data_IF_654546353306
#
_entry.id   IF_654546353306
#
_cell.length_a   1.000
_cell.length_b   1.000
_cell.length_c   1.000
_cell.angle_alpha   90.00
_cell.angle_beta   90.00
_cell.angle_gamma   90.00
#
_symmetry.space_group_name_H-M   'P 1'
#
loop_
_entity.id
_entity.type
_entity.pdbx_description
1 polymer ?
#
# COMPACT_ATOMS: atom_id res chain seq x y z
N UNK A 1 -54.48 7.11 -27.58
CA UNK A 1 -54.33 6.94 -26.16
C UNK A 1 -53.17 6.66 -26.23
N UNK A 2 -52.13 8.01 -25.64
CA UNK A 2 -50.60 7.88 -26.04
C UNK A 2 -50.15 6.94 -24.18
N UNK A 3 -49.46 5.98 -24.26
CA UNK A 3 -48.79 5.44 -23.59
C UNK A 3 -48.17 5.96 -22.67
N UNK A 4 -48.73 5.69 -21.43
CA UNK A 4 -48.08 6.53 -20.10
C UNK A 4 -46.50 6.31 -19.97
N UNK A 5 -45.63 7.17 -19.43
CA UNK A 5 -43.94 6.82 -19.27
C UNK A 5 -44.29 5.47 -18.38
N UNK A 6 -43.30 4.19 -18.93
CA UNK A 6 -43.00 3.58 -17.85
C UNK A 6 -42.19 4.12 -16.44
N UNK A 7 -42.85 3.99 -15.43
CA UNK A 7 -42.37 4.16 -14.48
C UNK A 7 -40.62 3.72 -14.45
N UNK A 8 -39.58 4.73 -13.99
CA UNK A 8 -38.32 5.09 -14.14
C UNK A 8 -38.29 3.68 -12.54
N UNK A 9 -37.58 2.69 -13.26
CA UNK A 9 -36.67 1.67 -12.50
C UNK A 9 -35.92 2.48 -11.30
N UNK A 10 -36.41 2.87 -9.95
CA UNK A 10 -35.59 2.95 -9.15
C UNK A 10 -34.27 2.74 -8.73
N UNK A 11 -33.33 3.32 -9.52
CA UNK A 11 -31.94 2.54 -9.73
C UNK A 11 -31.55 2.71 -8.08
N UNK A 12 -31.15 1.42 -7.35
CA UNK A 12 -30.35 1.12 -6.37
C UNK A 12 -29.40 1.61 -6.63
N UNK A 13 -28.20 2.28 -6.46
CA UNK A 13 -26.50 2.50 -6.21
C UNK A 13 -26.02 2.05 -5.26
N UNK A 14 -24.84 0.76 -5.61
CA UNK A 14 -24.55 -0.38 -4.67
C UNK A 14 -22.91 0.50 -4.46
N UNK A 15 -22.54 0.74 -2.95
CA UNK A 15 -21.62 1.80 -2.86
C UNK A 15 -20.46 0.87 -1.84
N UNK A 16 -19.27 0.65 -2.49
CA UNK A 16 -18.26 -0.43 -1.81
C UNK A 16 -17.55 0.63 -0.95
N UNK A 17 -16.97 0.27 0.12
CA UNK A 17 -15.95 1.04 1.41
C UNK A 17 -15.44 0.04 2.33
N UNK A 18 -14.55 0.35 2.51
CA UNK A 18 -13.99 -0.48 3.90
C UNK A 18 -14.53 -0.30 5.15
N UNK A 19 -14.22 -1.45 5.98
CA UNK A 19 -15.26 -1.04 7.16
C UNK A 19 -14.21 -0.39 8.71
N UNK A 20 -12.95 -0.01 7.94
CA UNK A 20 -12.63 1.07 8.90
C UNK A 20 -13.53 2.43 9.31
N UNK A 21 -13.57 2.89 10.56
CA UNK A 21 -14.70 4.08 11.02
C UNK A 21 -14.68 4.70 10.38
N UNK A 22 -13.36 5.63 9.86
CA UNK A 22 -12.89 6.56 9.08
C UNK A 22 -13.57 6.30 7.51
N UNK A 23 -13.71 5.23 7.09
CA UNK A 23 -14.10 4.88 5.80
C UNK A 23 -15.41 4.76 5.55
N UNK A 24 -15.91 4.52 6.28
CA UNK A 24 -17.61 4.19 6.75
C UNK A 24 -17.94 5.84 6.85
N UNK A 25 -17.13 6.54 7.54
CA UNK A 25 -17.59 7.98 7.73
C UNK A 25 -17.51 8.91 6.64
N UNK A 26 -16.29 8.59 5.42
CA UNK A 26 -16.14 9.02 4.29
C UNK A 26 -17.46 8.46 3.30
N UNK A 27 -17.60 7.61 3.56
CA UNK A 27 -18.84 6.80 2.60
C UNK A 27 -20.44 7.47 3.08
N UNK A 28 -20.45 7.83 4.34
CA UNK A 28 -21.37 8.44 4.86
C UNK A 28 -21.31 10.09 4.77
N UNK A 29 -20.18 10.74 4.49
CA UNK A 29 -20.21 11.90 3.67
C UNK A 29 -20.48 12.09 2.12
N UNK A 30 -20.45 10.89 1.41
CA UNK A 30 -20.79 10.96 0.15
C UNK A 30 -22.01 10.44 -0.13
N UNK A 31 -22.88 9.64 0.42
CA UNK A 31 -24.33 8.93 0.15
C UNK A 31 -25.06 10.15 0.72
N UNK A 32 -25.19 10.93 2.06
CA UNK A 32 -25.59 11.73 2.27
C UNK A 32 -25.36 13.37 1.37
N UNK A 33 -24.43 13.38 0.46
CA UNK A 33 -24.14 14.59 -0.40
C UNK A 33 -24.63 13.89 -1.79
N UNK A 34 -25.31 12.44 -1.74
CA UNK A 34 -25.52 11.95 -3.22
C UNK A 34 -26.97 11.72 -3.32
N UNK A 35 -27.46 11.58 -1.45
CA UNK A 35 -29.30 11.05 -1.39
C UNK A 35 -29.62 12.79 -1.58
N UNK A 36 -28.80 13.71 -1.16
CA UNK A 36 -29.50 15.55 -1.52
C UNK A 36 -29.36 15.81 -2.50
N UNK A 37 -28.70 15.86 -3.23
CA UNK A 37 -28.44 15.86 -4.87
C UNK A 37 -29.22 15.44 -6.07
N UNK A 38 -29.61 13.71 -5.45
CA UNK A 38 -30.44 12.87 -5.96
C UNK A 38 -31.27 12.22 -5.25
N UNK A 39 -32.37 12.77 -4.44
CA UNK A 39 -33.31 11.87 -3.46
C UNK A 39 -34.41 10.72 -4.44
N UNK A 40 -34.05 10.52 -6.13
CA UNK A 40 -34.80 9.53 -6.68
C UNK A 40 -33.64 8.02 -6.56
N UNK A 41 -32.90 8.43 -6.35
CA UNK A 41 -31.88 7.16 -6.38
C UNK A 41 -31.88 7.36 -4.51
N UNK A 42 -31.40 5.59 -4.60
CA UNK A 42 -31.55 4.95 -3.03
C UNK A 42 -29.99 4.44 -3.29
N UNK A 43 -28.91 4.42 -2.09
CA UNK A 43 -27.64 4.04 -1.72
C UNK A 43 -27.68 2.92 -1.11
N UNK A 44 -27.10 1.64 -1.32
CA UNK A 44 -26.88 0.75 -0.17
C UNK A 44 -25.33 0.76 -0.06
N UNK A 45 -24.97 0.52 1.31
CA UNK A 45 -23.79 0.24 1.69
C UNK A 45 -23.00 -1.36 2.12
N UNK A 46 -21.64 -1.16 1.24
CA UNK A 46 -21.56 -2.64 1.42
C UNK A 46 -20.06 -2.59 1.72
N UNK A 47 -20.14 -3.09 3.29
CA UNK A 47 -18.38 -2.81 3.89
C UNK A 47 -17.99 -4.37 4.05
N UNK A 48 -16.44 -3.96 3.59
CA UNK A 48 -15.46 -5.37 4.11
C UNK A 48 -14.02 -4.94 4.32
N UNK A 49 -13.60 -5.93 4.64
CA UNK A 49 -11.84 -5.70 5.38
C UNK A 49 -11.16 -5.90 4.21
N UNK A 50 -10.18 -5.42 3.92
CA UNK A 50 -9.32 -5.47 3.09
C UNK A 50 -7.85 -6.08 3.54
N UNK A 51 -7.04 -6.43 2.65
CA UNK A 51 -5.60 -6.85 3.46
C UNK A 51 -5.10 -6.42 4.13
N UNK A 52 -4.67 -4.84 3.75
CA UNK A 52 -4.26 -3.80 4.47
C UNK A 52 -5.26 -3.51 5.78
N UNK A 53 -6.32 -4.07 6.09
CA UNK A 53 -6.96 -4.23 7.25
C UNK A 53 -6.51 -5.39 8.21
N UNK A 54 -6.23 -6.48 7.49
CA UNK A 54 -5.91 -7.79 8.09
C UNK A 54 -4.36 -7.66 8.59
N UNK A 55 -2.94 -7.11 7.92
CA UNK A 55 -1.88 -7.20 8.01
C UNK A 55 -1.69 -5.43 8.92
N UNK A 56 -1.38 -5.73 9.76
CA UNK A 56 -1.05 -4.80 11.17
C UNK A 56 0.59 -4.83 11.22
N UNK A 57 1.60 -6.03 11.11
CA UNK A 57 2.44 -6.20 11.92
C UNK A 57 3.47 -6.09 10.34
N UNK A 58 3.32 -6.42 8.76
CA UNK A 58 4.37 -6.00 8.08
C UNK A 58 4.35 -4.10 7.96
N UNK A 59 5.56 -3.45 7.56
CA UNK A 59 5.63 -2.68 7.15
C UNK A 59 5.39 -2.18 5.67
N UNK A 60 4.81 -0.97 5.89
CA UNK A 60 3.99 -0.53 4.54
C UNK A 60 4.84 -0.49 3.17
N UNK A 61 6.37 -0.30 3.49
CA UNK A 61 6.93 -0.67 2.02
C UNK A 61 7.82 -1.98 1.78
N UNK A 62 7.61 -3.01 2.96
CA UNK A 62 7.70 -4.37 2.35
C UNK A 62 6.36 -5.19 2.08
N UNK A 63 4.95 -4.45 1.57
CA UNK A 63 4.10 -4.82 0.85
C UNK A 63 4.44 -4.43 -1.10
N UNK A 64 4.57 -5.69 -1.28
CA UNK A 64 5.21 -5.39 -3.32
C UNK A 64 4.80 -5.09 -3.76
N UNK A 65 3.75 -3.53 -3.64
CA UNK A 65 3.31 -3.19 -4.48
C UNK A 65 1.73 -3.08 -5.01
N UNK A 66 1.09 -1.96 -5.37
CA UNK A 66 -0.37 -1.77 -5.90
C UNK A 66 -1.49 -2.48 -5.38
N UNK A 67 -2.65 -1.48 -4.50
CA UNK A 67 -3.98 -1.88 -4.59
C UNK A 67 -4.34 -2.82 -2.72
N UNK A 68 -3.30 -2.90 -1.86
CA UNK A 68 -3.67 -3.39 -0.39
C UNK A 68 -4.69 -2.88 0.35
N UNK A 69 -5.62 -1.63 -0.53
CA UNK A 69 -6.87 -1.30 0.09
C UNK A 69 -7.85 -1.21 -0.62
N UNK A 70 -7.42 -1.73 -2.19
CA UNK A 70 -8.53 -1.29 -3.57
C UNK A 70 -9.09 -2.48 -3.93
N UNK A 71 -7.85 -3.60 -4.42
CA UNK A 71 -8.02 -4.70 -5.09
C UNK A 71 -9.64 -5.69 -4.91
N UNK A 72 -9.94 -5.48 -3.55
CA UNK A 72 -11.23 -6.65 -3.34
C UNK A 72 -12.48 -5.63 -3.82
N UNK A 73 -12.17 -4.12 -3.77
CA UNK A 73 -13.23 -3.61 -3.61
C UNK A 73 -13.31 -3.41 -5.47
N UNK A 74 -12.35 -3.43 -6.04
CA UNK A 74 -11.94 -3.51 -7.68
C UNK A 74 -12.65 -4.46 -8.09
N UNK A 75 -12.46 -5.68 -8.08
CA UNK A 75 -12.77 -6.99 -8.35
C UNK A 75 -14.31 -7.09 -8.40
N UNK A 76 -14.72 -6.61 -7.24
CA UNK A 76 -16.25 -6.21 -6.94
C UNK A 76 -16.99 -5.55 -8.15
N UNK A 77 -16.12 -4.34 -9.04
CA UNK A 77 -16.75 -3.45 -9.71
C UNK A 77 -17.21 -3.54 -10.64
N UNK A 78 -15.94 -4.23 -10.89
CA UNK A 78 -16.26 -5.23 -12.21
C UNK A 78 -16.84 -5.90 -12.66
N UNK A 79 -16.60 -6.75 -11.67
CA UNK A 79 -17.80 -7.99 -11.35
C UNK A 79 -19.45 -7.38 -11.35
N UNK A 80 -19.45 -5.98 -11.00
CA UNK A 80 -20.99 -5.60 -11.14
C UNK A 80 -21.68 -5.94 -10.06
N UNK A 81 -21.23 -6.09 -9.00
CA UNK A 81 -21.49 -6.59 -7.66
C UNK A 81 -21.42 -5.16 -6.55
N UNK A 82 -20.53 -4.29 -7.29
CA UNK A 82 -20.83 -2.64 -6.55
C UNK A 82 -21.07 -1.46 -7.86
N UNK A 83 -21.26 -0.66 -7.84
CA UNK A 83 -21.63 0.49 -8.47
C UNK A 83 -20.86 1.49 -8.40
N UNK A 84 -20.06 1.92 -7.56
CA UNK A 84 -19.50 2.63 -7.00
C UNK A 84 -18.03 2.63 -5.68
N UNK A 85 -17.13 2.57 -5.88
CA UNK A 85 -16.17 2.82 -4.29
C UNK A 85 -15.90 4.00 -3.73
N UNK A 86 -15.92 4.19 -2.75
CA UNK A 86 -15.56 5.22 -1.63
C UNK A 86 -13.98 5.09 -1.12
N UNK A 87 -13.11 6.39 -1.75
CA UNK A 87 -11.86 6.19 -1.18
C UNK A 87 -11.22 7.61 -0.66
N UNK A 88 -10.68 7.39 0.27
CA UNK A 88 -9.69 8.88 0.02
C UNK A 88 -8.50 8.64 -1.10
N UNK A 89 -8.97 9.57 -1.55
CA UNK A 89 -8.34 9.58 -3.29
C UNK A 89 -6.42 9.26 -2.81
N UNK A 90 -5.87 10.11 -2.15
CA UNK A 90 -4.25 9.15 -1.55
C UNK A 90 -4.00 8.05 -1.59
N UNK A 91 -4.92 7.19 -1.33
CA UNK A 91 -4.84 5.59 -0.87
C UNK A 91 -5.29 5.13 -2.13
N UNK A 92 -5.59 5.70 -3.07
CA UNK A 92 -6.06 5.57 -4.80
C UNK A 92 -4.55 4.96 -5.50
N UNK A 93 -4.20 4.25 -6.34
CA UNK A 93 -3.44 3.76 -7.07
C UNK A 93 -2.95 5.53 -8.42
N UNK A 94 -2.66 5.67 -8.88
CA UNK A 94 -2.37 6.70 -9.83
C UNK A 94 -2.91 6.13 -10.94
N UNK A 95 -2.58 4.77 -11.24
CA UNK A 95 -3.12 3.88 -12.68
C UNK A 95 -4.21 3.36 -11.75
N UNK A 96 -5.82 3.27 -12.52
CA UNK A 96 -6.73 2.33 -12.16
C UNK A 96 -6.16 1.28 -12.92
N UNK A 97 -7.25 0.23 -12.53
CA UNK A 97 -7.41 -1.55 -13.43
C UNK A 97 -8.16 -1.36 -14.23
N UNK A 98 -8.04 -1.73 -15.49
CA UNK A 98 -9.06 -2.00 -16.76
C UNK A 98 -10.57 -2.07 -16.24
N UNK A 99 -11.12 -1.31 -16.99
CA UNK A 99 -12.31 -1.34 -16.57
C UNK A 99 -13.05 -0.02 -15.35
N UNK A 100 -11.85 0.31 -14.55
CA UNK A 100 -12.18 1.14 -13.83
C UNK A 100 -11.96 2.52 -14.32
N UNK A 101 -12.77 3.48 -13.61
CA UNK A 101 -12.57 5.21 -13.72
C UNK A 101 -12.39 5.50 -12.42
N UNK A 102 -11.62 6.80 -12.39
CA UNK A 102 -11.76 7.38 -11.19
C UNK A 102 -13.27 8.73 -11.71
N UNK A 103 -14.37 8.36 -11.03
CA UNK A 103 -15.86 8.88 -11.89
C UNK A 103 -16.07 10.35 -11.38
N UNK A 104 -15.62 10.28 -9.98
CA UNK A 104 -15.70 12.15 -9.76
C UNK A 104 -14.89 12.34 -8.20
N UNK A 105 -14.15 13.73 -7.94
CA UNK A 105 -13.79 14.25 -6.58
C UNK A 105 -14.50 15.18 -6.28
N UNK A 106 -14.83 14.61 -5.19
CA UNK A 106 -15.26 15.56 -3.71
C UNK A 106 -14.87 16.73 -3.66
N UNK A 107 -15.44 17.51 -2.87
CA UNK A 107 -15.36 19.30 -2.62
C UNK A 107 -13.67 18.52 -1.07
N UNK A 108 -12.43 19.10 -1.65
CA UNK A 108 -11.72 19.18 -0.87
C UNK A 108 -11.45 19.33 0.76
N UNK A 109 -11.35 18.74 1.81
CA UNK A 109 -11.03 18.60 3.08
C UNK A 109 -9.66 19.32 3.24
N UNK A 110 -9.48 19.90 4.38
CA UNK A 110 -7.91 20.64 4.40
C UNK A 110 -6.55 19.44 4.53
N UNK A 111 -6.10 19.76 2.87
CA UNK A 111 -5.18 18.85 2.68
C UNK A 111 -3.41 18.56 3.50
N UNK A 112 -3.55 19.96 4.34
CA UNK A 112 -2.46 19.14 5.58
C UNK A 112 -2.34 18.37 6.30
N UNK A 113 -0.65 18.51 6.51
CA UNK A 113 -0.69 17.16 7.54
C UNK A 113 -0.77 18.13 8.79
N UNK A 114 -0.32 17.65 10.02
CA UNK A 114 -0.63 18.06 11.29
C UNK A 114 -0.17 17.15 12.49
N UNK A 115 0.08 18.32 13.35
CA UNK A 115 1.17 18.15 14.51
C UNK A 115 0.11 17.24 15.69
N UNK A 116 -0.07 16.55 15.94
CA UNK A 116 -0.85 16.31 17.73
C UNK A 116 0.45 16.10 18.47
N UNK A 117 0.80 16.87 19.96
CA UNK A 117 1.52 16.82 20.61
C UNK A 117 0.98 16.06 21.61
N UNK A 118 1.89 15.12 22.37
CA UNK A 118 1.11 13.98 23.48
C UNK A 118 0.81 15.79 24.99
N UNK A 119 -0.57 15.03 24.98
CA UNK A 119 -0.78 16.73 25.42
C UNK A 119 -0.55 16.64 27.14
N UNK A 120 0.21 15.57 27.92
CA UNK A 120 0.14 16.24 29.18
C UNK A 120 2.11 16.67 29.23
N UNK A 121 2.69 16.36 27.84
CA UNK A 121 4.28 17.63 27.83
C UNK A 121 4.04 18.85 27.03
N UNK A 122 2.25 18.74 25.71
CA UNK A 122 2.29 20.28 25.21
C UNK A 122 2.28 20.82 26.33
N UNK A 123 1.09 20.41 27.66
CA UNK A 123 0.70 21.31 28.51
C UNK A 123 1.97 21.62 29.17
N UNK A 124 2.73 20.64 29.89
CA UNK A 124 3.74 21.47 30.59
C UNK A 124 4.95 21.88 30.20
N UNK A 125 5.12 22.10 28.73
CA UNK A 125 5.98 22.74 28.19
C UNK A 125 5.69 23.76 27.19
N UNK A 126 4.42 24.24 27.02
CA UNK A 126 3.99 25.13 26.25
C UNK A 126 4.01 25.10 25.11
N UNK A 127 4.47 23.63 24.47
CA UNK A 127 4.50 23.86 23.23
C UNK A 127 3.43 23.86 21.93
N UNK A 128 3.82 24.43 20.99
CA UNK A 128 2.62 25.23 19.83
C UNK A 128 3.07 24.75 18.38
N UNK A 129 4.51 24.45 18.01
CA UNK A 129 5.31 23.96 16.85
C UNK A 129 6.59 22.75 16.95
N UNK A 130 6.58 22.49 15.99
CA UNK A 130 7.74 21.10 16.05
C UNK A 130 8.77 21.99 16.15
N UNK A 131 8.98 23.34 16.09
CA UNK A 131 10.24 24.15 15.89
C UNK A 131 10.65 24.16 17.81
N UNK A 132 9.42 24.32 18.77
CA UNK A 132 9.44 24.44 20.39
C UNK A 132 10.32 22.78 20.75
N UNK A 133 10.01 21.61 20.22
CA UNK A 133 10.72 20.33 20.77
C UNK A 133 12.24 19.86 20.51
N UNK A 134 12.66 19.67 21.90
CA UNK A 134 13.92 19.58 22.19
C UNK A 134 14.50 18.81 20.92
N UNK A 135 15.71 18.71 20.69
CA UNK A 135 17.00 17.69 20.10
C UNK A 135 16.26 16.27 20.77
N UNK A 136 16.35 14.91 19.91
CA UNK A 136 16.15 13.61 20.20
C UNK A 136 14.54 13.35 20.42
N UNK A 137 13.84 14.02 20.71
CA UNK A 137 12.35 14.13 20.81
C UNK A 137 11.63 13.32 19.27
N UNK A 138 11.02 12.17 19.90
CA UNK A 138 10.66 11.20 19.18
C UNK A 138 8.76 11.71 18.50
N UNK A 139 9.09 11.58 17.36
CA UNK A 139 8.03 11.91 16.19
C UNK A 139 7.26 10.29 15.95
N UNK A 140 6.09 10.11 15.86
CA UNK A 140 5.40 9.00 15.29
C UNK A 140 5.11 9.22 13.96
N UNK A 141 5.59 8.66 12.94
CA UNK A 141 4.73 8.34 11.99
C UNK A 141 5.36 7.41 10.99
N UNK A 142 4.43 6.79 10.35
CA UNK A 142 4.91 5.71 9.13
C UNK A 142 5.23 5.82 7.82
N UNK A 143 5.32 7.55 7.48
CA UNK A 143 4.92 8.04 6.23
C UNK A 143 6.53 8.32 5.60
N UNK A 144 7.06 7.54 4.50
CA UNK A 144 8.37 7.75 4.01
C UNK A 144 8.52 9.05 3.85
N UNK A 145 7.34 9.99 3.26
CA UNK A 145 7.38 11.20 2.75
C UNK A 145 7.72 12.42 4.06
N UNK A 146 6.55 12.08 5.15
CA UNK A 146 6.52 12.73 6.11
C UNK A 146 8.13 12.73 7.06
N UNK A 147 8.94 11.94 6.81
CA UNK A 147 9.88 11.17 7.53
C UNK A 147 10.70 12.51 6.93
N UNK A 148 11.06 11.96 5.33
CA UNK A 148 12.01 12.37 4.78
C UNK A 148 11.83 14.31 4.59
N UNK A 149 11.20 15.08 4.93
CA UNK A 149 10.62 16.11 4.81
C UNK A 149 11.19 16.73 6.11
N UNK A 150 10.68 15.87 7.07
CA UNK A 150 11.05 16.15 8.42
C UNK A 150 12.38 16.36 8.92
N UNK A 151 12.78 15.25 8.53
CA UNK A 151 14.37 15.07 8.46
C UNK A 151 14.95 16.52 7.91
N UNK A 152 14.82 16.70 6.71
CA UNK A 152 15.37 17.92 6.06
C UNK A 152 15.35 19.30 6.56
N UNK A 153 14.23 19.50 7.60
CA UNK A 153 13.67 20.98 8.41
C UNK A 153 14.29 20.43 9.59
N UNK A 154 13.92 19.28 9.85
CA UNK A 154 14.40 19.63 11.66
C UNK A 154 15.21 18.45 11.74
N UNK A 155 16.56 18.19 11.78
CA UNK A 155 17.91 17.31 11.75
C UNK A 155 17.69 16.56 13.36
N UNK A 156 17.44 17.29 14.50
CA UNK A 156 17.46 17.10 15.61
C UNK A 156 16.69 16.12 16.47
N UNK A 157 14.92 16.11 15.28
CA UNK A 157 14.00 15.20 15.92
C UNK A 157 14.30 13.40 14.94
N UNK A 158 13.73 12.75 16.20
CA UNK A 158 13.91 11.32 15.98
C UNK A 158 12.34 10.83 15.69
N UNK A 159 12.47 9.64 14.33
CA UNK A 159 11.42 9.45 13.98
C UNK A 159 11.49 7.98 14.47
N UNK A 160 10.27 7.41 14.71
CA UNK A 160 9.14 5.98 15.07
C UNK A 160 8.20 6.12 14.38
N UNK A 161 7.92 4.66 13.78
CA UNK A 161 7.01 3.89 13.23
C UNK A 161 5.29 3.86 14.33
N UNK A 162 4.22 4.32 13.76
CA UNK A 162 2.89 4.24 14.62
C UNK A 162 1.64 4.10 13.63
N UNK A 163 1.32 2.89 13.99
CA UNK A 163 0.65 1.75 13.33
C UNK A 163 -0.94 1.92 13.86
N UNK A 164 -1.80 1.87 13.37
CA UNK A 164 -3.47 1.46 13.59
C UNK A 164 -4.09 2.89 12.71
N UNK A 165 -5.46 2.36 13.07
CA UNK A 165 -6.62 3.69 12.66
C UNK A 165 -6.29 4.75 13.77
N UNK A 166 -6.69 6.49 13.65
CA UNK A 166 -6.65 7.56 14.27
C UNK A 166 -6.99 7.55 15.37
N UNK A 167 -7.88 6.57 16.04
CA UNK A 167 -7.66 6.53 17.89
C UNK A 167 -7.04 5.93 18.13
N UNK A 168 -6.44 4.71 17.47
CA UNK A 168 -5.38 3.81 17.81
C UNK A 168 -3.94 4.54 17.86
N UNK A 169 -3.77 5.75 17.45
CA UNK A 169 -2.56 6.03 16.87
C UNK A 169 -2.47 7.55 18.15
N UNK A 170 -3.80 8.24 18.17
CA UNK A 170 -4.00 9.16 19.02
C UNK A 170 -3.72 8.18 20.76
N UNK A 171 -4.17 7.47 21.25
CA UNK A 171 -4.05 6.92 22.32
C UNK A 171 -2.26 6.52 22.24
N UNK A 172 -1.70 5.80 21.40
CA UNK A 172 -0.51 5.16 21.60
C UNK A 172 0.52 6.58 21.58
N UNK A 173 -0.06 8.06 21.15
CA UNK A 173 0.81 9.41 21.56
C UNK A 173 0.31 9.90 23.06
N UNK A 174 -0.87 9.68 23.64
CA UNK A 174 -1.09 9.92 24.72
C UNK A 174 -0.38 9.16 25.93
N UNK A 175 -0.01 7.78 25.73
CA UNK A 175 0.22 6.78 26.31
C UNK A 175 1.78 7.52 27.13
N UNK A 176 1.25 7.83 28.58
CA UNK A 176 2.76 8.26 29.54
C UNK A 176 3.72 7.32 29.16
N UNK A 177 3.97 6.09 28.90
CA UNK A 177 4.94 5.35 29.02
C UNK A 177 5.33 4.97 27.01
N UNK A 178 4.93 5.48 26.59
CA UNK A 178 4.75 5.73 25.11
C UNK A 178 5.84 6.99 24.76
N UNK A 179 6.76 6.28 23.37
CA UNK A 179 7.91 7.13 23.11
C UNK A 179 8.17 8.00 22.78
N UNK A 180 6.28 8.75 22.25
CA UNK A 180 6.31 9.93 21.38
C UNK A 180 6.05 11.10 22.01
N UNK A 181 7.01 11.94 21.63
CA UNK A 181 6.59 13.12 21.75
C UNK A 181 5.17 14.34 21.18
N UNK A 182 5.51 14.01 19.65
CA UNK A 182 3.96 14.22 18.87
C UNK A 182 3.65 12.84 18.35
N UNK A 183 2.82 13.28 17.36
CA UNK A 183 2.76 12.10 15.91
C UNK A 183 2.01 13.48 15.06
N UNK A 184 2.23 12.59 13.36
CA UNK A 184 1.30 13.63 12.55
C UNK A 184 0.79 12.55 11.87
N UNK A 185 -0.54 13.28 11.74
CA UNK A 185 -1.57 13.19 10.90
C UNK A 185 -1.87 13.71 9.68
N UNK A 186 -2.93 13.30 8.85
CA UNK A 186 -3.68 14.49 7.61
C UNK A 186 -4.93 15.27 8.63
N UNK A 187 -5.07 16.33 8.02
CA UNK A 187 -5.89 17.41 9.37
C UNK A 187 -7.57 16.64 8.61
N UNK A 188 -7.68 16.30 7.32
CA UNK A 188 -9.02 16.06 6.98
C UNK A 188 -9.27 14.71 7.59
N UNK A 189 -8.27 13.86 8.03
CA UNK A 189 -8.65 12.65 9.02
C UNK A 189 -8.86 12.61 10.17
N UNK A 190 -8.57 14.13 10.82
CA UNK A 190 -9.20 14.21 12.04
C UNK A 190 -10.57 15.42 12.09
N UNK A 191 -10.97 16.00 10.97
CA UNK A 191 -12.06 16.57 10.64
C UNK A 191 -12.97 16.04 10.75
N UNK A 192 -13.02 15.18 9.64
CA UNK A 192 -14.03 14.23 9.22
C UNK A 192 -14.75 13.33 10.78
N UNK A 193 -13.58 13.04 11.75
CA UNK A 193 -14.00 12.00 13.05
C UNK A 193 -13.74 12.98 14.26
N UNK A 194 -14.09 14.27 13.96
CA UNK A 194 -14.24 15.05 15.00
C UNK A 194 -13.35 15.32 15.92
N UNK A 195 -11.71 15.48 15.80
CA UNK A 195 -10.59 15.47 16.42
C UNK A 195 -10.18 16.65 16.14
N UNK A 196 -10.46 17.95 15.95
CA UNK A 196 -10.55 18.95 15.14
C UNK A 196 -9.33 19.39 16.32
N UNK A 197 -9.64 19.34 17.73
CA UNK A 197 -9.36 19.80 18.74
C UNK A 197 -8.23 19.38 19.10
N UNK A 198 -8.11 18.35 18.58
CA UNK A 198 -6.72 17.61 18.85
C UNK A 198 -5.20 18.34 18.07
N UNK A 199 -5.65 18.93 17.14
CA UNK A 199 -4.21 19.49 16.05
C UNK A 199 -3.60 20.87 16.92
N UNK A 200 -2.64 20.53 16.82
CA UNK A 200 -1.84 21.51 17.67
C UNK A 200 -1.10 22.73 16.78
N UNK A 201 -0.80 22.03 15.58
CA UNK A 201 -0.01 22.47 14.50
C UNK A 201 -0.58 22.34 12.92
N UNK A 202 -0.28 23.25 12.49
CA UNK A 202 -0.93 22.97 10.59
C UNK A 202 0.61 22.32 10.16
N UNK A 203 0.70 22.14 9.51
CA UNK A 203 2.18 22.19 8.41
C UNK A 203 2.00 22.38 7.39
N UNK A 204 2.63 23.74 7.05
CA UNK A 204 2.53 23.84 5.51
C UNK A 204 4.07 24.01 4.77
N UNK A 205 3.93 24.29 3.61
CA UNK A 205 5.26 24.55 2.76
C UNK A 205 5.93 25.82 3.37
N UNK A 206 5.29 27.06 3.85
CA UNK A 206 5.77 27.91 4.45
C UNK A 206 6.70 27.87 5.64
N UNK A 207 5.66 27.32 7.10
CA UNK A 207 5.93 27.36 8.14
C UNK A 207 7.07 25.92 8.97
N UNK A 208 6.71 24.90 7.56
CA UNK A 208 7.13 23.57 8.60
C UNK A 208 8.21 23.34 6.96
N UNK A 209 8.27 23.37 6.01
CA UNK A 209 9.16 22.68 4.65
C UNK A 209 8.12 21.30 4.26
N UNK A 210 7.04 21.05 4.53
CA UNK A 210 6.07 20.39 4.23
C UNK A 210 5.44 20.30 3.46
N UNK A 211 4.91 19.42 2.35
CA UNK A 211 4.34 19.39 1.34
C UNK A 211 3.09 18.15 1.40
N UNK A 212 1.91 18.56 1.34
CA UNK A 212 1.34 16.96 1.64
C UNK A 212 1.36 16.04 0.75
N UNK A 213 0.11 14.59 0.83
CA UNK A 213 0.48 13.32 -0.14
C UNK A 213 -0.08 14.00 -1.18
N UNK A 214 -0.22 13.80 -2.71
CA UNK A 214 -1.43 13.80 -3.64
C UNK A 214 -2.38 13.00 -3.26
N UNK A 215 -3.41 14.20 -3.84
CA UNK A 215 -4.92 13.67 -3.08
C UNK A 215 -5.18 13.67 -1.88
N UNK A 216 -4.67 14.07 -1.00
CA UNK A 216 -4.84 14.36 0.80
C UNK A 216 -6.20 15.05 0.92
N UNK A 217 -6.84 14.71 1.56
CA UNK A 217 -7.95 15.66 1.76
C UNK A 217 -9.18 15.39 1.08
N UNK A 218 -9.08 15.11 -0.73
CA UNK A 218 -9.72 14.73 -1.34
C UNK A 218 -10.36 13.37 -1.42
N UNK A 219 -11.39 12.92 -1.54
CA UNK A 219 -12.17 11.84 -1.73
C UNK A 219 -12.46 11.42 -2.94
N UNK A 220 -11.77 10.23 -3.79
CA UNK A 220 -11.96 9.82 -5.08
C UNK A 220 -13.04 9.02 -4.82
N UNK A 221 -13.96 9.10 -6.07
CA UNK A 221 -15.46 7.76 -6.14
C UNK A 221 -14.99 7.23 -7.45
N UNK A 222 -14.32 6.10 -7.43
CA UNK A 222 -14.51 4.92 -8.18
C UNK A 222 -15.42 4.46 -8.87
N UNK A 223 -15.24 4.20 -10.02
CA UNK A 223 -16.62 3.88 -10.93
C UNK A 223 -16.09 3.20 -12.24
N UNK A 224 -17.11 1.99 -12.43
CA UNK A 224 -16.77 1.36 -13.93
C UNK A 224 -16.77 2.51 -15.06
N UNK A 225 -15.64 2.29 -15.78
CA UNK A 225 -15.69 2.96 -17.21
C UNK A 225 -16.58 3.22 -18.20
N UNK A 226 -17.60 3.91 -18.49
CA UNK A 226 -17.85 4.26 -19.20
C UNK A 226 -19.52 3.87 -18.93
N UNK A 227 -20.07 3.48 -17.83
CA UNK A 227 -21.71 3.31 -16.65
C UNK A 227 -22.05 5.40 -16.63
N UNK A 228 -22.16 5.34 -18.43
CA UNK A 228 -23.23 6.41 -17.93
C UNK A 228 -24.35 6.89 -16.93
N UNK A 229 -24.63 5.68 -16.59
CA UNK A 229 -26.13 5.73 -15.11
C UNK A 229 -25.11 6.14 -14.18
N UNK A 230 -23.86 5.56 -14.00
CA UNK A 230 -23.58 5.93 -12.56
C UNK A 230 -22.91 7.34 -12.24
N UNK A 231 -21.94 7.58 -13.90
CA UNK A 231 -20.96 8.92 -13.63
C UNK A 231 -21.65 9.81 -13.79
N UNK A 232 -23.30 10.16 -14.25
CA UNK A 232 -24.49 10.73 -14.35
C UNK A 232 -24.75 11.17 -12.90
N UNK A 233 -24.76 10.57 -11.89
CA UNK A 233 -25.26 10.78 -10.51
C UNK A 233 -23.56 11.20 -9.90
N UNK A 234 -22.82 10.91 -10.05
CA UNK A 234 -21.14 11.17 -9.52
C UNK A 234 -21.74 12.67 -9.99
N UNK A 235 -21.66 13.18 -10.57
CA UNK A 235 -21.43 14.55 -11.37
C UNK A 235 -21.68 15.70 -10.09
N UNK A 236 -22.83 15.73 -9.56
CA UNK A 236 -23.31 16.41 -8.67
C UNK A 236 -22.74 16.46 -7.38
N UNK A 237 -21.57 15.77 -7.53
CA UNK A 237 -20.88 15.95 -6.20
C UNK A 237 -19.37 16.17 -6.60
N UNK A 238 -19.16 16.34 -7.93
CA UNK A 238 -17.59 16.82 -8.54
C UNK A 238 -17.40 18.13 -7.83
N UNK A 239 -16.43 18.55 -7.43
CA UNK A 239 -15.82 20.05 -7.37
C UNK A 239 -14.46 20.03 -8.08
N UNK A 240 -14.86 20.53 -9.44
CA UNK A 240 -14.25 20.61 -10.77
C UNK A 240 -12.51 21.35 -10.12
N UNK A 241 -12.66 22.34 -9.10
CA UNK A 241 -11.55 22.80 -8.70
C UNK A 241 -10.40 21.61 -8.11
N UNK A 242 -10.85 20.80 -7.24
CA UNK A 242 -10.18 19.87 -6.69
C UNK A 242 -10.13 18.82 -7.77
N UNK A 243 -10.96 18.76 -8.21
CA UNK A 243 -10.49 17.54 -9.58
C UNK A 243 -9.46 18.18 -10.37
N UNK A 244 -9.23 18.97 -10.68
CA UNK A 244 -8.33 19.37 -11.93
C UNK A 244 -6.48 19.38 -10.79
N UNK A 245 -7.09 19.69 -9.34
CA UNK A 245 -5.82 19.95 -8.88
C UNK A 245 -5.44 18.44 -8.65
N UNK A 246 -6.30 17.21 -7.69
CA UNK A 246 -5.83 16.37 -8.47
C UNK A 246 -5.35 15.74 -9.12
N UNK A 247 -5.91 15.78 -10.32
CA UNK A 247 -5.52 15.28 -11.63
C UNK A 247 -3.89 15.73 -11.86
N UNK A 248 -3.55 16.92 -11.41
CA UNK A 248 -2.20 17.57 -11.41
C UNK A 248 -1.73 16.70 -10.66
N UNK A 249 -1.60 16.80 -9.11
CA UNK A 249 -0.95 15.77 -8.16
C UNK A 249 -0.67 14.57 -8.74
N UNK A 250 -1.87 14.17 -8.89
CA UNK A 250 -1.71 12.55 -9.72
C UNK A 250 -0.65 12.03 -10.97
N UNK A 251 -0.80 12.81 -11.25
CA UNK A 251 0.42 13.44 -13.12
C UNK A 251 1.22 13.23 -12.26
N UNK A 252 2.11 13.83 -11.61
CA UNK A 252 3.30 14.37 -11.20
C UNK A 252 3.71 13.38 -10.60
N UNK A 253 3.33 12.48 -9.71
CA UNK A 253 3.25 10.98 -8.99
C UNK A 253 3.58 10.12 -9.64
N UNK A 254 2.62 9.88 -11.00
CA UNK A 254 2.21 8.49 -11.77
C UNK A 254 3.70 9.10 -12.74
N UNK A 255 4.31 10.19 -13.36
CA UNK A 255 5.40 10.11 -13.90
C UNK A 255 6.38 10.38 -13.55
N UNK A 256 6.81 10.38 -11.98
CA UNK A 256 7.87 10.00 -11.56
C UNK A 256 8.32 8.37 -10.61
N UNK A 257 6.98 7.34 -11.12
CA UNK A 257 7.32 5.38 -11.03
C UNK A 257 8.07 5.34 -9.92
N UNK A 258 8.41 6.36 -8.80
CA UNK A 258 8.96 5.10 -7.86
C UNK A 258 7.30 4.88 -7.13
N UNK A 259 7.48 3.27 -6.73
CA UNK A 259 6.11 2.84 -5.86
C UNK A 259 5.28 3.72 -4.83
N UNK A 260 4.69 2.94 -4.26
CA UNK A 260 4.01 3.47 -3.00
C UNK A 260 4.54 4.36 -1.86
N UNK A 261 6.15 4.19 -1.93
CA UNK A 261 7.01 4.50 -0.97
C UNK A 261 8.14 5.57 -1.19
N UNK A 262 7.58 6.40 -2.18
CA UNK A 262 8.51 7.74 -2.50
C UNK A 262 7.98 8.28 -1.92
N UNK A 263 8.85 9.38 -1.19
CA UNK A 263 8.99 10.72 -0.30
C UNK A 263 8.46 11.96 -1.11
N UNK A 264 7.39 11.19 -2.09
CA UNK A 264 7.38 12.99 -3.16
C UNK A 264 5.91 13.38 -1.92
N UNK A 265 6.08 15.21 -1.67
CA UNK A 265 5.29 15.80 -1.51
C UNK A 265 4.51 17.17 -2.84
N UNK A 266 3.36 17.06 -2.31
CA UNK A 266 3.22 18.53 -3.42
C UNK A 266 1.50 19.11 -2.54
N UNK A 267 1.68 20.75 -3.21
CA UNK A 267 0.95 21.76 -2.34
C UNK A 267 0.44 22.20 -3.58
N UNK A 268 -0.70 22.27 -3.89
CA UNK A 268 -2.01 23.12 -5.15
C UNK A 268 -2.63 23.83 -4.28
N UNK A 269 -2.51 25.12 -5.14
CA UNK A 269 -3.58 26.28 -4.37
C UNK A 269 -4.20 27.08 -5.79
N UNK A 270 -5.10 27.83 -5.95
CA UNK A 270 -5.85 28.34 -6.86
C UNK A 270 -5.38 30.05 -6.75
N UNK A 271 -5.22 30.63 -7.72
CA UNK A 271 -4.51 31.71 -7.75
C UNK A 271 -5.31 32.73 -8.50
N UNK A 272 -5.04 33.89 -8.77
CA UNK A 272 -5.59 34.83 -9.99
C UNK A 272 -7.04 34.58 -9.78
N UNK A 273 -7.80 34.93 -8.57
CA UNK A 273 -9.56 34.67 -8.18
C UNK A 273 -9.54 32.98 -9.15
N UNK A 274 -8.85 32.28 -9.06
CA UNK A 274 -9.26 30.67 -9.57
C UNK A 274 -8.90 30.11 -11.03
N UNK A 275 -8.60 31.12 -11.56
CA UNK A 275 -8.26 31.04 -13.15
C UNK A 275 -7.12 30.20 -13.01
N UNK A 276 -5.80 30.51 -12.64
CA UNK A 276 -4.54 29.35 -12.30
C UNK A 276 -4.32 28.75 -11.47
N UNK A 277 -4.00 27.18 -11.46
CA UNK A 277 -3.48 26.48 -10.34
C UNK A 277 -1.67 26.54 -10.41
N UNK A 278 -1.23 27.06 -9.19
CA UNK A 278 -0.14 27.04 -7.85
C UNK A 278 0.16 25.84 -8.26
N UNK A 279 1.17 24.70 -8.31
CA UNK A 279 1.51 23.11 -7.88
C UNK A 279 3.12 23.39 -7.51
N UNK A 280 2.96 23.25 -6.29
CA UNK A 280 4.83 23.22 -5.94
C UNK A 280 4.42 21.19 -5.88
N UNK A 281 5.95 20.95 -5.71
CA UNK A 281 6.04 19.72 -5.57
C UNK A 281 7.44 19.45 -5.00
N UNK A 282 7.85 18.65 -4.40
CA UNK A 282 9.06 17.92 -3.94
C UNK A 282 9.51 16.36 -3.35
N UNK A 283 10.58 16.33 -3.98
CA UNK A 283 11.08 15.20 -3.59
C UNK A 283 11.94 14.89 -2.82
N UNK A 284 12.25 13.82 -1.78
CA UNK A 284 13.21 14.24 -0.80
C UNK A 284 14.16 13.37 -0.39
N UNK A 285 15.36 12.48 -0.19
CA UNK A 285 15.65 11.42 -0.01
C UNK A 285 15.24 10.85 1.42
N UNK A 286 15.61 9.56 1.37
CA UNK A 286 15.06 8.98 3.12
C UNK A 286 15.57 9.48 4.34
N UNK A 287 16.96 10.02 3.63
CA UNK A 287 17.75 10.40 4.74
C UNK A 287 17.59 11.72 5.62
N UNK A 288 16.51 12.69 4.88
CA UNK A 288 16.65 13.78 4.52
C UNK A 288 17.65 14.78 4.36
N UNK A 289 18.90 14.07 3.92
CA UNK A 289 20.55 15.26 4.03
C UNK A 289 19.87 16.30 2.33
N UNK A 290 19.02 15.55 1.00
CA UNK A 290 18.76 16.34 0.27
C UNK A 290 17.44 16.00 -0.51
N UNK A 291 17.01 17.03 -1.23
CA UNK A 291 15.96 17.06 -1.98
C UNK A 291 15.58 18.24 -2.92
N UNK A 292 14.76 17.17 -4.42
CA UNK A 292 14.74 18.47 -5.36
C UNK A 292 13.04 19.54 -5.33
N UNK A 293 13.22 20.42 -5.63
CA UNK A 293 11.83 21.19 -5.38
C UNK A 293 11.38 22.02 -6.96
N UNK A 294 10.38 22.01 -7.08
CA UNK A 294 9.85 22.23 -8.56
C UNK A 294 8.57 23.29 -7.60
N UNK A 295 8.57 24.24 -8.49
CA UNK A 295 6.79 25.08 -8.63
C UNK A 295 6.70 26.01 -10.33
N UNK A 296 5.17 25.53 -10.60
CA UNK A 296 4.82 26.04 -11.53
C UNK A 296 3.60 26.53 -10.93
N UNK A 297 2.86 27.66 -12.07
CA UNK A 297 1.87 28.25 -12.11
C UNK A 297 0.99 28.12 -13.32
N UNK A 298 -0.21 27.43 -13.76
CA UNK A 298 -0.44 27.75 -15.66
C UNK A 298 -2.23 27.72 -14.96
N UNK A 299 -2.57 27.99 -16.12
CA UNK A 299 -4.10 28.02 -16.38
C UNK A 299 -4.91 26.82 -16.51
N UNK A 300 -5.31 26.43 -16.00
CA UNK A 300 -6.35 24.88 -16.24
C UNK A 300 -7.65 25.12 -16.23
N UNK A 301 -8.26 24.53 -17.10
CA UNK A 301 -9.36 24.45 -17.54
C UNK A 301 -10.00 22.94 -17.48
N UNK A 302 -9.28 21.97 -18.25
CA UNK A 302 -9.74 20.49 -18.72
C UNK A 302 -8.71 19.86 -17.89
N UNK A 303 -9.15 18.37 -17.77
CA UNK A 303 -8.50 17.50 -17.23
C UNK A 303 -7.06 16.43 -17.76
N UNK A 304 -6.99 17.27 -19.14
CA UNK A 304 -5.99 16.78 -20.26
C UNK A 304 -5.07 17.48 -19.54
N UNK A 305 -5.38 18.94 -19.96
CA UNK A 305 -4.05 20.34 -19.65
C UNK A 305 -3.92 20.40 -17.82
N UNK A 306 -4.36 19.79 -16.96
CA UNK A 306 -4.52 19.15 -15.53
C UNK A 306 -3.10 17.92 -15.91
N UNK A 307 -3.64 16.96 -16.46
CA UNK A 307 -2.42 16.07 -16.37
C UNK A 307 -1.42 16.45 -17.10
N UNK A 308 -1.02 17.05 -18.50
CA UNK A 308 0.28 17.29 -18.87
C UNK A 308 1.02 19.00 -17.90
N UNK A 309 0.20 19.86 -17.34
CA UNK A 309 0.56 20.17 -15.96
C UNK A 309 1.38 19.88 -15.08
N UNK A 310 1.10 18.60 -14.81
CA UNK A 310 1.79 16.94 -13.93
C UNK A 310 3.02 16.61 -13.95
N UNK A 311 3.26 16.48 -15.60
CA UNK A 311 3.90 15.77 -16.44
C UNK A 311 5.10 17.23 -16.54
N UNK A 312 5.06 18.44 -16.51
CA UNK A 312 5.69 19.41 -16.47
C UNK A 312 6.25 19.75 -15.22
N UNK A 313 5.54 19.40 -14.29
CA UNK A 313 6.25 19.95 -12.87
C UNK A 313 7.18 18.43 -12.48
N UNK A 314 7.01 17.12 -12.60
CA UNK A 314 7.51 15.75 -12.67
C UNK A 314 8.68 16.40 -13.46
N UNK A 315 9.03 17.05 -14.75
CA UNK A 315 10.01 17.03 -15.23
C UNK A 315 11.07 17.97 -14.87
N UNK A 316 10.62 19.06 -14.31
CA UNK A 316 10.97 19.95 -13.45
C UNK A 316 12.22 19.58 -12.25
N UNK A 317 11.45 18.13 -11.57
CA UNK A 317 12.18 17.32 -10.61
C UNK A 317 12.79 16.55 -10.97
N UNK A 318 12.85 16.25 -12.61
CA UNK A 318 14.02 15.25 -12.71
C UNK A 318 14.95 15.44 -13.60
N UNK A 319 14.64 17.01 -14.07
CA UNK A 319 15.95 17.96 -14.10
C UNK A 319 16.77 18.48 -13.49
N UNK A 320 16.30 19.22 -11.88
CA UNK A 320 16.64 18.79 -10.94
C UNK A 320 17.62 17.69 -10.22
N UNK A 321 17.43 16.71 -10.58
CA UNK A 321 18.15 15.63 -10.43
C UNK A 321 16.95 14.35 -9.09
N UNK A 322 15.97 14.47 -9.15
CA UNK A 322 15.27 13.35 -8.41
C UNK A 322 15.09 12.31 -9.01
N UNK A 323 15.59 12.19 -9.80
CA UNK A 323 15.57 10.50 -10.52
C UNK A 323 16.83 9.85 -9.54
N UNK A 324 18.27 10.46 -9.35
CA UNK A 324 18.74 9.97 -8.25
C UNK A 324 18.48 9.61 -7.11
N UNK A 325 17.72 10.39 -6.86
CA UNK A 325 17.05 10.00 -5.41
C UNK A 325 15.65 8.80 -5.59
N UNK A 326 15.27 8.77 -6.41
CA UNK A 326 14.33 7.98 -6.84
C UNK A 326 15.07 6.83 -6.76
N UNK A 327 16.15 6.13 -8.05
CA UNK A 327 16.89 5.45 -7.94
C UNK A 327 17.62 4.72 -6.70
N UNK A 328 17.93 5.28 -5.65
CA UNK A 328 18.68 5.10 -4.73
C UNK A 328 17.61 4.92 -3.90
N UNK A 329 16.18 4.94 -3.60
CA UNK A 329 15.59 4.64 -2.43
C UNK A 329 15.21 3.03 -3.66
N UNK A 330 14.72 3.10 -4.61
CA UNK A 330 14.61 1.21 -4.92
C UNK A 330 15.79 0.86 -5.15
N UNK A 331 17.16 0.88 -5.40
CA UNK A 331 18.13 -0.03 -4.78
C UNK A 331 18.42 -0.18 -3.49
N UNK A 332 17.73 0.16 -2.73
CA UNK A 332 17.97 0.01 -1.09
C UNK A 332 16.61 -0.85 -0.58
N UNK A 333 16.28 -1.13 -1.90
CA UNK A 333 14.60 -2.42 -1.10
C UNK A 333 15.69 -3.57 -0.87
N UNK A 334 15.94 -4.21 -0.27
CA UNK A 334 16.20 -5.99 -0.38
C UNK A 334 15.09 -6.19 -0.77
N UNK A 335 15.33 -7.15 -1.74
CA UNK A 335 14.66 -7.98 -2.17
C UNK A 335 14.63 -9.55 -1.46
N UNK A 336 13.68 -9.48 -0.34
CA UNK A 336 13.81 -10.36 0.36
C UNK A 336 13.06 -11.50 -0.33
N UNK A 337 13.66 -12.03 -1.08
CA UNK A 337 13.41 -13.42 -1.15
C UNK A 337 12.94 -14.12 -0.15
N UNK A 338 11.93 -14.54 0.61
CA UNK A 338 11.51 -15.09 1.65
C UNK A 338 12.50 -16.65 1.58
N UNK A 339 12.96 -17.32 2.63
CA UNK A 339 14.04 -18.32 3.05
C UNK A 339 13.16 -19.36 2.15
N UNK A 340 13.49 -19.88 0.99
CA UNK A 340 13.24 -20.72 0.00
C UNK A 340 14.61 -20.82 -1.18
N UNK A 341 14.91 -21.70 -1.30
CA UNK A 341 15.88 -22.03 -2.99
C UNK A 341 15.20 -21.35 -4.41
N UNK A 342 16.10 -20.49 -4.22
CA UNK A 342 15.53 -19.50 -5.62
C UNK A 342 15.80 -20.23 -6.93
N UNK A 343 14.95 -20.92 -8.10
CA UNK A 343 15.38 -21.20 -9.28
C UNK A 343 15.44 -19.78 -10.10
N UNK A 344 16.93 -19.81 -10.41
CA UNK A 344 17.46 -18.08 -11.05
C UNK A 344 16.83 -19.03 -12.40
N UNK A 345 15.84 -18.37 -13.57
CA UNK A 345 16.31 -18.37 -14.51
C UNK A 345 16.66 -17.15 -15.62
N UNK A 346 18.04 -17.39 -16.07
CA UNK A 346 18.86 -16.73 -16.65
C UNK A 346 18.60 -16.59 -17.97
N UNK A 347 17.65 -15.43 -18.50
CA UNK A 347 17.77 -15.33 -19.76
C UNK A 347 18.95 -15.56 -20.40
N UNK A 348 20.22 -16.22 -20.87
CA UNK A 348 21.30 -16.00 -21.22
C UNK A 348 21.16 -15.18 -23.12
N UNK A 349 21.09 -13.84 -22.51
CA UNK A 349 22.17 -12.96 -23.45
C UNK A 349 22.83 -11.96 -22.74
N UNK A 350 23.78 -11.87 -22.25
CA UNK A 350 24.43 -10.75 -22.34
C UNK A 350 25.43 -11.37 -21.52
N UNK A 351 27.27 -11.30 -22.05
CA UNK A 351 28.34 -11.63 -22.09
C UNK A 351 29.03 -11.15 -20.46
N UNK A 352 29.55 -12.45 -20.24
CA UNK A 352 31.13 -11.75 -18.83
C UNK A 352 31.81 -12.62 -19.80
N UNK A 353 33.10 -12.05 -20.14
CA UNK A 353 34.06 -11.91 -20.17
C UNK A 353 34.92 -12.61 -19.37
N UNK A 354 35.72 -13.65 -19.37
CA UNK A 354 37.12 -14.43 -18.68
C UNK A 354 37.32 -15.39 -19.30
N UNK A 355 38.70 -15.00 -19.38
CA UNK A 355 39.94 -15.57 -20.12
C UNK A 355 40.15 -17.01 -20.06
N UNK A 356 40.76 -17.36 -21.17
CA UNK A 356 41.30 -18.88 -21.65
C UNK A 356 40.48 -20.26 -21.52
N UNK A 357 39.74 -20.45 -21.95
CA UNK A 357 40.48 -21.72 -23.34
C UNK A 357 39.50 -22.60 -24.52
N UNK A 358 39.24 -21.86 -25.47
CA UNK A 358 39.59 -22.89 -26.82
C UNK A 358 37.89 -22.55 -27.28
N UNK A 359 37.66 -22.47 -28.75
CA UNK A 359 36.98 -22.59 -29.24
C UNK A 359 36.30 -23.63 -29.72
N UNK A 360 34.83 -23.92 -29.34
CA UNK A 360 33.55 -24.99 -30.20
C UNK A 360 32.17 -23.95 -30.44
N UNK A 361 32.24 -24.14 -31.33
CA UNK A 361 30.69 -23.55 -32.14
C UNK A 361 29.89 -24.55 -32.50
N UNK A 362 28.39 -24.55 -31.04
CA UNK A 362 27.67 -25.07 -31.97
C UNK A 362 26.21 -24.79 -31.19
N UNK A 363 25.36 -24.54 -32.09
CA UNK A 363 23.41 -24.87 -32.62
C UNK A 363 22.82 -24.35 -31.17
N UNK A 364 21.79 -23.41 -32.09
CA UNK A 364 20.41 -22.41 -31.26
C UNK A 364 19.60 -23.10 -31.11
N UNK A 365 18.94 -24.42 -30.97
CA UNK A 365 17.96 -24.78 -31.32
C UNK A 365 17.74 -25.84 -29.76
N UNK A 366 18.16 -26.05 -28.64
CA UNK A 366 17.67 -27.02 -27.51
C UNK A 366 17.22 -26.32 -26.42
N UNK A 367 15.84 -26.99 -25.80
CA UNK A 367 15.41 -25.81 -24.83
C UNK A 367 16.55 -26.08 -23.42
N UNK A 368 16.02 -24.48 -22.34
CA UNK A 368 16.56 -24.63 -21.24
C UNK A 368 16.99 -25.38 -20.71
N UNK A 369 18.40 -25.69 -20.37
CA UNK A 369 18.83 -27.15 -19.61
C UNK A 369 18.82 -25.96 -18.17
N UNK A 370 18.46 -26.50 -16.95
CA UNK A 370 18.46 -26.50 -15.80
C UNK A 370 19.72 -27.10 -15.43
N UNK A 371 20.75 -25.63 -14.73
CA UNK A 371 22.11 -25.97 -14.25
C UNK A 371 21.84 -25.78 -12.86
N UNK A 372 22.44 -26.62 -12.03
CA UNK A 372 22.36 -26.34 -10.75
C UNK A 372 23.29 -26.06 -10.22
N UNK A 373 23.36 -25.02 -9.76
CA UNK A 373 24.99 -24.48 -9.14
C UNK A 373 25.25 -24.46 -7.81
N UNK A 374 26.21 -25.51 -7.64
CA UNK A 374 26.38 -25.75 -5.89
C UNK A 374 27.07 -24.78 -5.61
N UNK A 375 26.88 -23.41 -4.69
CA UNK A 375 27.72 -22.69 -4.04
C UNK A 375 28.05 -23.24 -2.94
N UNK A 376 28.83 -24.34 -2.95
CA UNK A 376 29.49 -24.96 -1.83
C UNK A 376 29.92 -23.75 -1.02
N UNK A 377 30.18 -23.02 0.06
CA UNK A 377 31.18 -22.48 1.44
C UNK A 377 32.48 -23.45 1.69
N UNK A 378 33.39 -23.25 0.64
CA UNK A 378 34.71 -24.37 1.34
C UNK A 378 35.17 -23.35 2.48
N UNK A 379 34.76 -24.57 3.71
CA UNK A 379 35.85 -24.38 5.11
C UNK A 379 35.87 -25.49 5.59
N UNK A 380 37.21 -26.31 5.24
CA UNK A 380 37.61 -27.47 5.24
C UNK A 380 37.52 -28.19 7.02
N UNK A 381 37.02 -29.40 7.18
CA UNK A 381 37.07 -29.92 7.98
C UNK A 381 36.71 -31.15 8.05
N UNK A 382 37.64 -32.11 7.73
CA UNK A 382 37.59 -33.35 7.23
C UNK A 382 36.66 -34.07 6.22
N UNK A 383 37.49 -34.65 5.16
CA UNK A 383 36.17 -35.52 3.99
C UNK A 383 36.25 -36.30 4.09
N UNK A 384 35.19 -36.80 2.71
CA UNK A 384 35.27 -38.03 2.20
C UNK A 384 35.10 -38.15 0.58
N UNK A 385 35.38 -38.18 -0.48
CA UNK A 385 34.80 -38.44 -1.38
C UNK A 385 33.91 -39.61 -1.51
N UNK A 386 33.16 -39.38 -2.60
CA UNK A 386 32.32 -40.76 -3.49
C UNK A 386 31.56 -40.33 -4.54
N UNK A 387 32.21 -40.70 -5.59
CA UNK A 387 31.73 -40.50 -7.13
C UNK A 387 30.30 -42.11 -7.36
N UNK A 388 29.70 -41.34 -8.43
CA UNK A 388 28.96 -42.41 -9.17
C UNK A 388 28.27 -42.15 -10.13
N UNK A 389 28.07 -42.81 -11.15
CA UNK A 389 28.01 -42.55 -12.39
C UNK A 389 26.52 -42.62 -12.61
N UNK A 390 26.48 -41.83 -13.58
CA UNK A 390 24.72 -41.90 -14.27
C UNK A 390 25.00 -42.74 -15.50
N UNK A 391 24.09 -43.93 -15.28
CA UNK A 391 24.22 -44.32 -16.41
C UNK A 391 22.88 -44.03 -17.11
N UNK A 392 22.81 -44.29 -18.66
CA UNK A 392 21.81 -43.47 -19.28
C UNK A 392 21.26 -44.24 -20.33
N UNK A 393 20.07 -44.90 -19.74
CA UNK A 393 19.45 -46.12 -21.20
C UNK A 393 18.03 -46.32 -20.42
N UNK A 394 17.08 -46.48 -20.67
CA UNK A 394 16.43 -46.52 -22.01
C UNK A 394 15.40 -45.82 -22.56
N UNK A 395 15.04 -45.40 -23.67
CA UNK A 395 13.72 -44.91 -24.03
C UNK A 395 13.18 -45.79 -24.28
N UNK A 396 11.59 -45.29 -23.43
CA UNK A 396 10.31 -45.57 -23.74
C UNK A 396 9.38 -45.44 -23.49
N UNK A 397 8.13 -44.14 -24.09
CA UNK A 397 7.14 -44.28 -25.27
C UNK A 397 6.19 -45.77 -24.30
N UNK A 398 5.57 -45.36 -23.25
CA UNK A 398 3.86 -45.06 -23.67
C UNK A 398 3.31 -44.45 -22.85
N UNK A 399 2.32 -43.89 -22.83
CA UNK A 399 1.49 -43.29 -21.42
C UNK A 399 0.41 -45.11 -21.48
N UNK A 400 0.09 -45.00 -20.28
CA UNK A 400 -0.79 -45.84 -19.11
C UNK A 400 -0.51 -46.18 -18.21
N UNK A 401 -1.12 -45.86 -17.00
CA UNK A 401 -1.95 -46.90 -16.13
C UNK A 401 -0.99 -47.06 -14.88
N UNK A 402 -1.07 -47.94 -13.55
CA UNK A 402 -1.92 -47.98 -12.94
C UNK A 402 -2.20 -47.79 -11.45
N UNK A 403 -3.58 -47.73 -10.75
CA UNK A 403 -3.46 -47.11 -9.39
C UNK A 403 -4.04 -48.52 -8.68
N UNK A 404 -3.03 -49.54 -8.06
CA UNK A 404 -3.86 -50.72 -7.17
C UNK A 404 -2.69 -51.44 -6.55
N UNK A 405 -2.96 -51.14 -5.22
CA UNK A 405 -2.23 -52.45 -4.41
C UNK A 405 -1.77 -51.82 -2.79
N UNK A 406 -2.43 -51.58 -1.99
CA UNK A 406 -1.80 -52.60 -0.72
C UNK A 406 -2.71 -51.83 0.73
N UNK A 407 -3.57 -51.85 0.74
CA UNK A 407 -3.95 -51.91 2.59
C UNK A 407 -3.30 -53.30 2.95
N UNK A 408 -2.34 -52.84 4.11
CA UNK A 408 -2.69 -53.94 5.15
C UNK A 408 -1.84 -53.32 6.38
N UNK A 409 -2.49 -53.36 7.74
CA UNK A 409 -1.88 -53.53 8.85
C UNK A 409 -1.60 -52.12 9.56
N UNK A 410 -2.13 -51.55 10.93
CA UNK A 410 -2.27 -51.88 12.19
C UNK A 410 -3.12 -51.38 13.04
N UNK A 411 -3.94 -52.80 13.77
CA UNK A 411 -4.80 -52.61 14.93
C UNK A 411 -4.13 -51.85 16.15
N UNK A 412 -5.29 -50.72 16.82
CA UNK A 412 -5.35 -51.20 18.14
C UNK A 412 -4.35 -50.18 18.95
N UNK A 413 -4.85 -49.56 19.80
CA UNK A 413 -6.28 -49.67 20.77
C UNK A 413 -5.69 -48.23 21.92
N UNK A 414 -7.03 -47.92 22.53
CA UNK A 414 -7.27 -47.61 23.43
C UNK A 414 -6.59 -45.78 23.87
N UNK A 415 -7.82 -45.20 24.17
CA UNK A 415 -8.30 -44.54 24.91
C UNK A 415 -8.17 -44.45 26.19
N UNK A 416 -8.21 -42.69 26.66
CA UNK A 416 -9.03 -42.29 28.11
C UNK A 416 -9.40 -41.35 27.70
N UNK A 417 -11.25 -40.77 27.99
CA UNK A 417 -11.87 -40.33 28.50
C UNK A 417 -11.48 -39.47 29.69
N UNK A 418 -12.60 -38.19 29.71
CA UNK A 418 -13.18 -37.55 30.66
C UNK A 418 -12.21 -36.12 31.18
N UNK A 419 -13.60 -35.33 31.03
CA UNK A 419 -13.54 -34.14 32.23
C UNK A 419 -14.22 -32.69 32.02
N UNK A 420 -15.29 -32.90 31.75
CA UNK A 420 -16.07 -31.52 31.49
C UNK A 420 -16.04 -30.41 32.70
N UNK A 421 -15.47 -29.26 32.51
CA UNK A 421 -16.24 -27.97 33.25
C UNK A 421 -16.69 -26.92 32.10
N UNK A 422 -17.58 -26.76 32.10
CA UNK A 422 -18.06 -25.62 31.44
C UNK A 422 -18.37 -24.16 32.26
N UNK A 423 -18.62 -22.84 31.11
CA UNK A 423 -18.45 -21.72 31.41
C UNK A 423 -17.71 -21.12 32.15
N UNK A 424 -17.18 -20.35 31.19
CA UNK A 424 -17.16 -18.62 31.74
C UNK A 424 -16.65 -18.05 30.02
N UNK A 425 -17.98 -16.99 29.98
CA UNK A 425 -17.53 -16.33 28.58
C UNK A 425 -16.70 -15.74 29.09
N UNK A 426 -15.99 -14.93 27.99
CA UNK A 426 -14.92 -13.60 28.19
C UNK A 426 -13.77 -13.61 27.13
N UNK A 427 -13.86 -12.62 26.61
CA UNK A 427 -12.96 -12.59 25.45
C UNK A 427 -11.73 -12.43 26.15
N UNK A 428 -10.58 -12.82 25.63
CA UNK A 428 -8.86 -12.86 25.72
C UNK A 428 -8.75 -11.87 24.81
N UNK A 429 -8.06 -10.90 25.24
CA UNK A 429 -7.42 -9.63 24.22
C UNK A 429 -6.33 -10.01 24.41
N UNK A 430 -5.05 -10.28 23.00
CA UNK A 430 -4.07 -10.33 22.86
C UNK A 430 -3.42 -9.24 22.08
N UNK A 431 -3.05 -8.13 23.11
CA UNK A 431 -2.07 -7.24 22.84
C UNK A 431 -1.50 -7.08 24.01
N UNK A 432 -0.20 -7.93 23.54
CA UNK A 432 1.87 -8.00 24.33
C UNK A 432 2.01 -9.30 24.35
N UNK A 433 2.48 -9.58 22.84
CA UNK A 433 3.73 -10.65 22.94
C UNK A 433 4.62 -10.38 21.75
N UNK A 434 5.44 -9.63 21.97
CA UNK A 434 6.82 -9.68 21.04
C UNK A 434 7.63 -8.79 21.60
N UNK A 435 8.85 -8.80 23.10
CA UNK A 435 10.07 -8.23 22.39
C UNK A 435 11.40 -8.98 22.58
N UNK A 436 12.28 -8.83 21.58
CA UNK A 436 13.68 -9.29 21.69
C UNK A 436 13.78 -11.10 20.88
N UNK A 437 13.83 -10.74 19.69
CA UNK A 437 14.93 -11.76 19.30
C UNK A 437 16.31 -11.39 18.60
N UNK A 438 17.37 -11.08 19.76
CA UNK A 438 18.24 -10.97 19.53
C UNK A 438 19.27 -11.62 20.65
N UNK A 439 19.30 -13.00 20.46
CA UNK A 439 20.35 -13.26 21.46
C UNK A 439 20.13 -15.25 21.41
N UNK A 440 21.30 -15.85 20.95
CA UNK A 440 20.97 -17.36 20.14
C UNK A 440 20.56 -18.15 21.46
N UNK A 441 20.44 -19.25 21.18
CA UNK A 441 19.78 -20.48 21.89
C UNK A 441 18.76 -21.25 21.39
N UNK A 442 17.94 -22.23 21.08
CA UNK A 442 18.81 -23.31 20.48
C UNK A 442 17.65 -24.49 19.78
N UNK A 443 18.23 -25.57 19.59
CA UNK A 443 17.41 -26.43 18.97
C UNK A 443 16.41 -27.15 19.26
N UNK A 444 15.08 -27.66 18.93
CA UNK A 444 14.80 -28.63 18.91
C UNK A 444 13.29 -28.89 18.49
N UNK A 445 13.24 -29.78 17.22
CA UNK A 445 11.98 -30.60 16.57
C UNK A 445 10.70 -30.60 17.14
N UNK A 446 9.62 -30.60 16.32
CA UNK A 446 8.96 -31.17 15.97
C UNK A 446 7.70 -31.29 15.50
N UNK A 447 7.40 -31.58 14.22
CA UNK A 447 6.44 -31.28 13.12
C UNK A 447 4.68 -32.13 13.76
N UNK A 448 4.08 -31.18 13.23
CA UNK A 448 2.62 -31.96 12.73
C UNK A 448 1.76 -30.91 12.77
N UNK A 449 0.94 -30.23 11.86
CA UNK A 449 -0.33 -30.86 11.36
C UNK A 449 -1.08 -29.99 10.12
N UNK A 450 -1.34 -30.44 8.79
CA UNK A 450 -1.99 -29.67 7.84
C UNK A 450 -2.77 -30.47 7.55
N UNK A 451 -4.50 -30.18 7.18
CA UNK A 451 -5.00 -30.62 6.87
C UNK A 451 -5.45 -30.10 5.60
N UNK A 452 -5.84 -30.46 4.09
CA UNK A 452 -6.04 -30.13 2.63
C UNK A 452 -7.24 -30.09 2.06
N UNK A 453 -7.17 -29.38 1.16
CA UNK A 453 -8.67 -29.39 0.18
C UNK A 453 -7.69 -29.49 -1.07
N UNK A 454 -8.16 -29.93 -2.40
CA UNK A 454 -7.71 -30.76 -3.67
C UNK A 454 -8.82 -29.35 -4.34
N UNK A 455 -7.98 -28.62 -5.54
CA UNK A 455 -8.36 -28.54 -6.77
C UNK A 455 -7.18 -28.03 -7.63
N UNK A 456 -7.23 -28.99 -9.01
CA UNK A 456 -6.86 -28.66 -10.13
C UNK A 456 -7.38 -28.48 -11.49
N UNK A 457 -6.95 -28.06 -12.57
CA UNK A 457 -5.70 -27.28 -13.04
C UNK A 457 -5.75 -25.93 -13.76
N UNK A 458 -4.61 -25.44 -13.40
CA UNK A 458 -3.82 -24.02 -14.04
C UNK A 458 -2.59 -23.70 -13.28
N UNK A 459 -1.70 -24.27 -12.78
CA UNK A 459 -0.48 -23.78 -12.46
C UNK A 459 -0.62 -22.88 -11.46
N UNK A 460 -0.44 -23.96 -10.25
CA UNK A 460 0.10 -23.29 -8.60
C UNK A 460 1.17 -23.88 -7.90
N UNK A 461 2.34 -22.63 -8.38
CA UNK A 461 3.13 -23.24 -7.08
C UNK A 461 2.95 -23.70 -5.68
N UNK A 462 3.45 -25.05 -5.82
CA UNK A 462 3.24 -25.35 -4.24
C UNK A 462 4.74 -25.53 -3.58
N UNK A 463 5.05 -24.75 -2.55
CA UNK A 463 5.97 -25.13 -1.15
C UNK A 463 5.62 -26.27 -0.26
N UNK A 464 6.90 -27.45 -0.97
CA UNK A 464 6.68 -28.64 -0.02
C UNK A 464 7.36 -27.98 0.90
N UNK A 465 7.35 -28.05 2.28
CA UNK A 465 8.55 -27.78 3.51
C UNK A 465 8.83 -29.17 3.58
N UNK A 466 9.76 -30.02 3.68
CA UNK A 466 10.54 -30.80 4.77
C UNK A 466 11.07 -30.70 5.91
#
# INVERSE_FOLDING_TARGET
MAAAPSTAESGIIHVGTRRSALAMKQTEIVVEGLSKARPDVSFEVHSMQTLGDKDQITALYNFGGKGLWTSELEAKLVAKELDIIVHSLKDMPTTLPDGCTLGCVTKREDPRDVVVFKASLAEKHGWKALADLPEGSVIGTSSVRRIAQLKRRYPGLKFADVRGNIETRLRKCDDPEGPFSAIILAAAGLLRMDYGARISQFLESENSGTLHAVGQGALGIEARFGDERVLSVLKELEDKPTMLACVAERSVMRTLEGGCSVPIGVETTWVEDGKKLRLKATVVHVDGTHGVDAERIEAITTAEEADDFGKLVAQDLVDGGAQQILDDINQVRPVIIGGGESLVLLLAHQRLELLDAGLVDLDLCNPAAAVRVVLGDLVDGAGLLLEAEVDLGDLAADGSVDVGGALHGLDGTDGVALGDLGALLGQLDVDDVAQLLGSVLGDTNDARLLVGVEVNPLVVLCVLAY
#
